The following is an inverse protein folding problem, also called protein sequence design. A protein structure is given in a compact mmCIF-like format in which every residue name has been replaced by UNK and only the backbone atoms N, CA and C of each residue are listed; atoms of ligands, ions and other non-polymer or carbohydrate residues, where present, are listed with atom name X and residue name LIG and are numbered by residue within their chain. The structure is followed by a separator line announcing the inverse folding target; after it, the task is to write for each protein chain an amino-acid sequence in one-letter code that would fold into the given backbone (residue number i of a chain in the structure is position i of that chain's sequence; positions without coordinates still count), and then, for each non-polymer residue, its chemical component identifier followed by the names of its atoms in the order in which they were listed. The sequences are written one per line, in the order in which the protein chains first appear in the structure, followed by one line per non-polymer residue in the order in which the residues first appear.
data_IF_525969100595
#
_entry.id   IF_525969100595
#
_cell.length_a   1.000
_cell.length_b   1.000
_cell.length_c   1.000
_cell.angle_alpha   90.00
_cell.angle_beta   90.00
_cell.angle_gamma   90.00
#
_symmetry.space_group_name_H-M   'P 1'
#
loop_
_entity.id
_entity.type
_entity.pdbx_description
1 polymer ?
#
# COMPACT_ATOMS: atom_id res chain seq x y z
N UNK A 1 -2.89 31.71 27.62
CA UNK A 1 -1.52 31.28 28.28
C UNK A 1 -0.42 31.71 27.54
N UNK A 2 0.65 32.30 28.41
CA UNK A 2 2.05 32.71 27.71
C UNK A 2 2.99 31.54 27.12
N UNK A 3 3.71 31.68 26.37
CA UNK A 3 4.47 31.30 25.58
C UNK A 3 6.02 30.48 26.70
N UNK A 4 5.77 31.20 27.66
CA UNK A 4 6.59 30.89 28.99
C UNK A 4 6.56 29.73 29.46
N UNK A 5 4.33 29.62 29.69
CA UNK A 5 4.30 27.72 30.37
C UNK A 5 4.73 27.13 29.74
N UNK A 6 5.00 27.45 28.33
CA UNK A 6 4.87 25.93 27.25
C UNK A 6 6.57 25.91 27.39
N UNK A 7 7.55 27.03 27.64
CA UNK A 7 9.06 26.87 27.65
C UNK A 7 9.40 26.16 29.12
N UNK A 8 8.61 26.55 30.12
CA UNK A 8 8.77 26.13 31.02
C UNK A 8 8.68 24.46 30.91
N UNK A 9 7.55 24.25 31.17
CA UNK A 9 6.73 23.00 30.90
C UNK A 9 7.71 22.08 30.04
N UNK A 10 8.62 22.63 28.71
CA UNK A 10 9.35 21.85 28.36
C UNK A 10 10.31 21.57 28.53
N UNK A 11 11.04 22.66 29.38
CA UNK A 11 12.03 22.48 29.78
C UNK A 11 12.61 21.28 31.46
N UNK A 12 11.31 21.68 32.05
CA UNK A 12 11.04 20.38 33.12
C UNK A 12 11.39 18.93 32.66
N UNK A 13 10.38 19.00 31.15
CA UNK A 13 10.48 17.75 31.21
C UNK A 13 11.56 17.21 30.28
N UNK A 14 12.42 17.70 29.91
CA UNK A 14 13.78 17.14 29.48
C UNK A 14 14.91 17.30 30.26
N UNK A 15 14.76 18.24 31.09
CA UNK A 15 15.73 17.62 32.60
C UNK A 15 14.63 16.47 33.67
N UNK A 16 13.60 16.21 33.67
CA UNK A 16 13.26 14.96 34.34
C UNK A 16 13.45 13.77 33.72
N UNK A 17 13.65 13.57 32.04
CA UNK A 17 13.99 12.75 30.91
C UNK A 17 15.53 12.28 31.68
N UNK A 18 16.55 13.02 32.13
CA UNK A 18 17.84 13.69 31.65
C UNK A 18 18.19 12.67 33.02
N UNK A 19 17.46 12.76 33.99
CA UNK A 19 17.90 12.77 35.46
C UNK A 19 17.21 11.40 35.71
N UNK A 20 16.14 10.40 35.22
CA UNK A 20 15.52 9.22 35.37
C UNK A 20 16.22 8.21 34.75
N UNK A 21 17.49 7.93 34.38
CA UNK A 21 18.92 7.59 33.65
C UNK A 21 18.19 6.36 33.30
N UNK A 22 17.31 5.21 33.69
CA UNK A 22 17.33 4.18 33.26
C UNK A 22 15.86 3.84 32.32
N UNK A 23 14.79 4.21 33.34
CA UNK A 23 13.50 4.22 33.62
C UNK A 23 12.68 4.65 32.33
N UNK A 24 13.73 6.48 32.35
CA UNK A 24 12.92 7.17 30.96
C UNK A 24 13.97 6.43 29.61
N UNK A 25 14.72 6.12 29.41
CA UNK A 25 15.78 5.18 28.54
C UNK A 25 14.68 3.99 28.21
N UNK A 26 14.44 3.34 28.81
CA UNK A 26 13.78 1.60 28.68
C UNK A 26 12.67 2.19 28.42
N UNK A 27 11.91 3.11 28.48
CA UNK A 27 10.58 3.35 27.89
C UNK A 27 10.84 4.23 26.57
N UNK A 28 11.85 4.81 26.62
CA UNK A 28 12.25 5.16 25.32
C UNK A 28 12.06 4.42 23.73
N UNK A 29 13.00 3.31 24.59
CA UNK A 29 13.40 2.27 23.54
C UNK A 29 12.13 1.56 23.51
N UNK A 30 11.24 1.75 24.45
CA UNK A 30 10.01 0.07 24.50
C UNK A 30 9.00 0.78 23.26
N UNK A 31 9.01 2.23 23.23
CA UNK A 31 8.36 3.11 22.42
C UNK A 31 8.83 3.49 21.39
N UNK A 32 10.18 3.05 20.65
CA UNK A 32 10.86 3.41 19.72
C UNK A 32 10.50 1.85 18.98
N UNK A 33 10.97 0.53 19.74
CA UNK A 33 10.27 -0.82 19.38
C UNK A 33 9.36 -0.81 18.33
N UNK A 34 8.29 -0.77 19.45
CA UNK A 34 6.83 -0.38 19.16
C UNK A 34 6.76 0.37 17.39
N UNK A 35 7.48 1.52 17.04
CA UNK A 35 6.97 2.33 16.34
C UNK A 35 8.04 1.90 15.01
N UNK A 36 9.24 1.41 15.71
CA UNK A 36 9.80 0.77 14.30
C UNK A 36 8.98 -0.47 13.74
N UNK A 37 8.48 -1.37 14.48
CA UNK A 37 7.39 -2.35 13.97
C UNK A 37 6.48 -2.15 13.33
N UNK A 38 5.68 -0.94 13.42
CA UNK A 38 5.05 0.04 12.67
C UNK A 38 5.55 0.55 11.44
N UNK A 39 6.65 1.34 11.90
CA UNK A 39 7.66 1.52 10.08
C UNK A 39 7.88 0.32 9.10
N UNK A 40 8.22 -0.62 9.82
CA UNK A 40 8.53 -1.80 8.83
C UNK A 40 7.56 -2.35 8.10
N UNK A 41 6.29 -2.19 8.91
CA UNK A 41 4.94 -3.11 8.23
C UNK A 41 4.61 -1.94 7.65
N UNK A 42 4.38 -0.64 7.76
CA UNK A 42 3.90 0.61 6.96
C UNK A 42 5.13 0.26 6.00
N UNK A 43 6.30 0.27 5.84
CA UNK A 43 6.90 0.18 4.55
C UNK A 43 6.68 -0.67 3.50
N UNK A 44 6.82 -1.77 4.15
CA UNK A 44 6.49 -3.89 3.41
C UNK A 44 4.96 -3.52 2.80
N UNK A 45 4.05 -3.19 4.07
CA UNK A 45 2.10 -2.76 2.91
C UNK A 45 2.70 -1.96 1.73
N UNK A 46 3.64 -0.82 1.63
CA UNK A 46 3.14 0.49 0.46
C UNK A 46 4.47 -0.39 -0.71
N UNK A 47 5.18 -1.39 -0.62
CA UNK A 47 5.85 -1.91 -1.43
C UNK A 47 5.01 -2.91 -1.86
N UNK A 48 4.16 -3.67 -1.00
CA UNK A 48 3.35 -4.94 -1.67
C UNK A 48 1.87 -4.08 -2.80
N UNK A 49 1.67 -3.15 -2.50
CA UNK A 49 0.89 -2.22 -2.80
C UNK A 49 1.47 -1.75 -4.57
N UNK A 50 2.76 -1.37 -4.18
CA UNK A 50 3.23 -1.24 -5.75
C UNK A 50 3.44 -2.56 -6.57
N UNK A 51 3.73 -3.25 -6.00
CA UNK A 51 3.91 -4.73 -6.81
C UNK A 51 2.52 -5.48 -7.17
N UNK A 52 1.15 -5.24 -6.60
CA UNK A 52 0.19 -5.27 -6.91
C UNK A 52 -0.49 -4.42 -7.80
N UNK A 53 0.19 -3.11 -7.73
CA UNK A 53 -0.52 -2.09 -8.76
C UNK A 53 0.22 -2.86 -10.08
N UNK A 54 1.43 -2.64 -9.63
CA UNK A 54 2.54 -3.12 -11.03
C UNK A 54 1.65 -4.37 -11.94
N UNK A 55 1.40 -5.40 -11.38
CA UNK A 55 0.80 -6.39 -11.96
C UNK A 55 -0.90 -6.33 -12.45
N UNK A 56 -1.57 -5.86 -11.57
CA UNK A 56 -2.67 -4.87 -12.37
C UNK A 56 -2.68 -4.42 -13.33
N UNK A 57 -1.41 -3.27 -13.79
CA UNK A 57 -1.90 -3.05 -15.01
C UNK A 57 -1.16 -3.38 -15.82
N UNK A 58 -0.95 -4.88 -15.72
CA UNK A 58 -0.28 -5.87 -17.10
C UNK A 58 -1.46 -6.55 -17.35
N UNK A 59 -2.46 -6.41 -16.50
CA UNK A 59 -3.69 -7.55 -17.09
C UNK A 59 -4.41 -6.30 -18.33
N UNK A 60 -4.21 -7.47 -19.41
CA UNK A 60 -5.37 -7.23 -20.45
C UNK A 60 -6.44 -8.29 -21.03
N UNK A 61 -7.81 -7.49 -21.47
CA UNK A 61 -8.78 -8.34 -21.89
C UNK A 61 -8.25 -8.63 -23.14
N UNK A 62 -7.73 -9.85 -23.82
CA UNK A 62 -7.61 -10.07 -24.92
C UNK A 62 -9.33 -11.03 -25.80
N UNK A 63 -9.68 -10.34 -27.07
CA UNK A 63 -10.60 -10.61 -27.53
C UNK A 63 -10.30 -11.18 -28.82
N UNK A 64 -10.44 -12.76 -28.95
CA UNK A 64 -10.36 -13.06 -30.75
C UNK A 64 -11.68 -13.11 -31.56
N UNK A 65 -11.86 -12.29 -33.03
CA UNK A 65 -12.53 -12.40 -33.59
C UNK A 65 -12.95 -13.33 -34.11
N UNK A 66 -14.37 -13.64 -35.04
CA UNK A 66 -14.52 -14.45 -35.73
C UNK A 66 -13.88 -14.72 -37.29
N UNK A 67 -13.77 -15.55 -37.49
CA UNK A 67 -12.65 -16.28 -38.83
C UNK A 67 -13.50 -17.18 -39.57
N UNK A 68 -13.23 -17.62 -40.74
CA UNK A 68 -13.50 -19.11 -41.49
C UNK A 68 -13.52 -20.27 -40.41
N UNK A 69 -12.25 -20.26 -39.69
CA UNK A 69 -11.53 -21.39 -39.64
C UNK A 69 -11.73 -21.85 -37.85
N UNK A 70 -12.85 -20.78 -37.10
CA UNK A 70 -13.26 -21.71 -35.91
C UNK A 70 -14.59 -21.90 -36.41
N UNK A 71 -14.76 -22.72 -35.69
CA UNK A 71 -16.13 -23.30 -35.40
C UNK A 71 -16.73 -23.44 -33.82
N UNK A 72 -16.69 -22.12 -33.53
CA UNK A 72 -17.38 -21.29 -32.60
C UNK A 72 -19.01 -20.55 -33.41
N UNK A 73 -20.09 -21.67 -32.56
CA UNK A 73 -21.68 -21.23 -32.66
C UNK A 73 -21.55 -19.97 -32.62
N UNK A 74 -21.05 -18.70 -32.13
CA UNK A 74 -21.39 -17.20 -32.60
C UNK A 74 -21.05 -16.65 -34.40
N UNK A 75 -20.06 -17.43 -34.97
CA UNK A 75 -19.09 -17.12 -35.70
C UNK A 75 -19.79 -17.37 -37.18
N UNK A 76 -19.96 -16.52 -38.25
CA UNK A 76 -20.74 -16.94 -39.75
C UNK A 76 -20.17 -17.57 -40.57
N UNK A 77 -19.02 -18.49 -39.84
CA UNK A 77 -17.55 -18.95 -40.74
C UNK A 77 -17.06 -18.13 -41.66
N UNK A 78 -17.22 -16.97 -41.62
CA UNK A 78 -16.88 -15.98 -42.43
C UNK A 78 -15.49 -15.47 -42.02
N UNK A 79 -14.65 -14.41 -42.66
CA UNK A 79 -13.45 -13.18 -42.01
C UNK A 79 -14.43 -12.30 -42.17
N UNK A 80 -14.43 -11.32 -40.96
CA UNK A 80 -14.85 -9.90 -40.93
C UNK A 80 -14.25 -8.98 -42.11
N UNK A 81 -14.95 -8.16 -42.22
CA UNK A 81 -14.53 -6.99 -43.37
C UNK A 81 -13.98 -6.15 -42.34
N UNK A 82 -12.78 -5.45 -42.84
CA UNK A 82 -12.41 -4.10 -42.31
C UNK A 82 -13.35 -3.26 -41.58
N UNK A 83 -14.15 -3.03 -42.33
CA UNK A 83 -15.01 -2.27 -41.94
C UNK A 83 -16.23 -2.71 -40.35
N UNK A 84 -16.43 -4.37 -40.16
CA UNK A 84 -16.64 -4.51 -39.13
C UNK A 84 -15.97 -4.79 -38.25
N UNK A 85 -14.72 -5.04 -38.18
CA UNK A 85 -13.41 -4.82 -37.40
C UNK A 85 -13.21 -3.35 -36.74
N UNK A 86 -13.76 -2.43 -37.69
CA UNK A 86 -13.43 -1.14 -36.98
C UNK A 86 -14.72 -0.62 -36.25
N UNK A 87 -15.90 -1.10 -36.71
CA UNK A 87 -16.98 -1.20 -35.64
C UNK A 87 -17.10 -1.54 -34.76
N UNK A 88 -16.25 -2.58 -34.59
CA UNK A 88 -16.15 -3.57 -33.09
C UNK A 88 -15.48 -2.59 -32.17
N UNK A 89 -13.87 -2.14 -32.63
CA UNK A 89 -12.94 -1.58 -32.08
C UNK A 89 -13.26 -0.01 -31.96
N UNK A 90 -14.38 1.05 -32.81
CA UNK A 90 -15.00 1.86 -32.13
C UNK A 90 -15.77 1.64 -31.30
N UNK A 91 -16.64 0.71 -31.18
CA UNK A 91 -17.71 0.47 -29.97
C UNK A 91 -17.03 0.01 -28.65
N UNK A 92 -15.90 -1.06 -28.70
CA UNK A 92 -14.80 -1.11 -27.58
C UNK A 92 -14.73 0.19 -27.05
N UNK A 93 -13.73 1.18 -27.66
CA UNK A 93 -13.38 2.61 -27.32
C UNK A 93 -14.31 3.54 -27.01
N UNK A 94 -15.35 3.30 -26.93
CA UNK A 94 -16.70 4.03 -26.70
C UNK A 94 -17.20 3.34 -25.28
N UNK A 95 -16.59 2.26 -24.46
CA UNK A 95 -17.01 1.69 -23.31
C UNK A 95 -16.58 2.50 -22.21
N UNK A 96 -17.29 3.04 -21.34
CA UNK A 96 -16.56 3.44 -19.88
C UNK A 96 -15.36 2.02 -19.52
N UNK A 97 -14.85 3.14 -18.97
CA UNK A 97 -13.43 2.22 -18.31
C UNK A 97 -12.50 1.63 -19.15
N UNK A 98 -12.55 2.41 -20.28
CA UNK A 98 -11.60 1.50 -21.14
C UNK A 98 -10.52 2.49 -21.21
N UNK A 99 -9.40 1.94 -21.44
CA UNK A 99 -8.07 3.08 -21.64
C UNK A 99 -7.40 3.15 -22.59
N UNK A 100 -7.22 1.53 -23.62
CA UNK A 100 -6.51 1.73 -24.41
C UNK A 100 -7.00 0.17 -25.05
N UNK A 101 -7.26 0.39 -26.62
CA UNK A 101 -7.33 -0.54 -27.66
C UNK A 101 -6.63 -1.00 -28.21
N UNK A 102 -6.05 -1.36 -28.85
CA UNK A 102 -5.13 -2.41 -29.95
C UNK A 102 -5.29 -3.87 -30.77
N UNK A 103 -5.41 -3.31 -31.72
CA UNK A 103 -5.82 -4.22 -32.69
C UNK A 103 -4.68 -4.73 -33.50
N UNK A 104 -4.47 -6.06 -33.22
CA UNK A 104 -3.24 -7.20 -33.72
C UNK A 104 -3.76 -8.06 -34.81
N UNK A 105 -3.17 -7.44 -35.97
CA UNK A 105 -4.19 -8.64 -37.25
C UNK A 105 -3.23 -10.23 -37.21
N UNK A 106 -4.08 -11.27 -37.58
CA UNK A 106 -3.74 -12.53 -37.57
C UNK A 106 -2.29 -13.16 -37.87
N UNK A 107 -1.37 -11.89 -38.91
CA UNK A 107 -0.35 -12.16 -39.41
C UNK A 107 0.97 -11.52 -38.66
N UNK A 108 0.25 -10.27 -37.70
CA UNK A 108 1.27 -9.65 -36.96
C UNK A 108 1.11 -10.84 -35.68
N UNK A 109 0.28 -11.56 -35.29
CA UNK A 109 0.32 -12.49 -34.00
C UNK A 109 1.25 -13.80 -34.35
N UNK A 110 1.13 -14.21 -35.31
CA UNK A 110 2.09 -15.20 -36.18
C UNK A 110 3.72 -14.81 -36.02
N UNK A 111 3.79 -13.68 -36.37
CA UNK A 111 5.22 -12.63 -36.53
C UNK A 111 5.51 -12.13 -35.40
N UNK A 112 4.83 -12.56 -34.04
CA UNK A 112 4.86 -12.13 -32.88
C UNK A 112 5.17 -13.58 -32.19
N UNK A 113 4.80 -14.52 -32.15
CA UNK A 113 4.75 -15.98 -31.93
C UNK A 113 6.33 -16.16 -32.13
N UNK A 114 7.07 -16.43 -33.91
CA UNK A 114 8.04 -16.22 -33.97
C UNK A 114 8.79 -15.62 -33.62
N UNK A 115 8.81 -14.44 -33.28
CA UNK A 115 9.64 -13.75 -32.33
C UNK A 115 10.02 -14.10 -30.73
N UNK A 116 8.92 -14.48 -30.07
CA UNK A 116 9.02 -15.28 -28.76
C UNK A 116 9.38 -16.53 -28.65
N UNK A 117 9.54 -17.57 -29.51
CA UNK A 117 10.23 -18.78 -29.53
C UNK A 117 11.15 -18.65 -31.27
N UNK A 118 11.86 -18.42 -30.89
CA UNK A 118 12.95 -18.41 -32.04
C UNK A 118 12.71 -19.99 -33.03
N UNK A 119 12.88 -20.95 -32.04
CA UNK A 119 13.29 -22.00 -32.29
C UNK A 119 12.00 -23.28 -32.61
N UNK A 120 10.94 -22.24 -32.80
CA UNK A 120 9.81 -22.88 -33.34
C UNK A 120 9.32 -21.94 -34.39
N UNK A 121 10.08 -20.67 -34.96
CA UNK A 121 9.79 -20.11 -36.13
C UNK A 121 9.86 -20.75 -37.41
N UNK A 122 10.87 -21.69 -37.35
CA UNK A 122 10.89 -22.62 -39.05
C UNK A 122 9.23 -23.39 -38.94
N UNK A 123 8.89 -24.08 -37.67
CA UNK A 123 7.33 -24.98 -37.83
C UNK A 123 6.79 -23.82 -38.09
N UNK A 124 6.93 -22.32 -37.68
CA UNK A 124 5.65 -21.14 -37.73
C UNK A 124 4.99 -20.24 -39.27
N UNK A 125 6.67 -20.54 -39.87
CA UNK A 125 6.98 -20.47 -41.26
C UNK A 125 5.50 -21.03 -41.98
N UNK A 126 5.43 -22.33 -41.52
CA UNK A 126 4.77 -22.79 -42.76
C UNK A 126 3.06 -22.35 -42.55
N UNK A 127 2.64 -21.43 -41.56
CA UNK A 127 1.05 -20.80 -41.79
C UNK A 127 0.96 -19.59 -42.02
N UNK A 128 2.02 -19.15 -42.51
CA UNK A 128 1.68 -18.08 -43.61
C UNK A 128 0.53 -17.92 -44.63
N UNK A 129 0.52 -16.46 -44.87
CA UNK A 129 -1.03 -16.20 -45.63
C UNK A 129 -1.85 -16.91 -45.34
N UNK A 130 -2.37 -17.83 -46.02
CA UNK A 130 -3.65 -18.21 -46.44
C UNK A 130 -4.11 -19.58 -45.48
N UNK A 131 -2.77 -20.25 -44.83
CA UNK A 131 -2.59 -21.30 -43.58
C UNK A 131 -2.55 -20.68 -42.62
N UNK A 132 -2.65 -19.54 -41.91
CA UNK A 132 -2.79 -18.94 -40.64
C UNK A 132 -3.97 -19.46 -39.78
N UNK A 133 -3.64 -20.32 -39.01
CA UNK A 133 -4.70 -20.70 -37.93
C UNK A 133 -4.75 -19.93 -37.09
N UNK A 134 -4.48 -18.53 -37.26
CA UNK A 134 -4.79 -17.50 -35.75
C UNK A 134 -5.97 -16.72 -36.41
N UNK A 135 -6.92 -15.83 -35.39
CA UNK A 135 -7.59 -14.89 -35.39
C UNK A 135 -7.23 -13.73 -35.22
N UNK A 136 -8.03 -12.72 -36.10
CA UNK A 136 -7.55 -11.42 -35.63
C UNK A 136 -7.65 -11.19 -34.09
N UNK A 137 -6.84 -10.23 -33.37
CA UNK A 137 -6.79 -10.16 -31.90
C UNK A 137 -6.78 -8.74 -31.57
N UNK A 138 -7.63 -8.49 -30.66
CA UNK A 138 -8.29 -7.29 -29.61
C UNK A 138 -7.76 -7.30 -28.87
N UNK A 139 -6.49 -5.99 -27.78
CA UNK A 139 -6.49 -5.88 -26.62
C UNK A 139 -6.95 -5.10 -26.28
N UNK A 140 -7.75 -5.21 -24.89
CA UNK A 140 -8.15 -3.89 -24.52
C UNK A 140 -7.51 -3.70 -23.00
N UNK A 141 -7.22 -2.67 -22.58
CA UNK A 141 -6.91 -1.63 -21.59
C UNK A 141 -7.69 -1.46 -20.72
N UNK A 142 -8.49 -2.05 -19.46
CA UNK A 142 -9.02 -1.10 -18.39
C UNK A 142 -9.00 0.20 -17.74
N UNK A 143 -9.36 0.75 -17.05
CA UNK A 143 -9.21 1.82 -16.19
C UNK A 143 -8.71 1.27 -14.88
N UNK A 144 -9.32 -0.09 -14.46
CA UNK A 144 -9.47 -0.78 -13.28
C UNK A 144 -9.63 -1.96 -13.75
N UNK A 145 -8.66 -2.63 -12.74
CA UNK A 145 -8.53 -4.24 -12.94
C UNK A 145 -9.84 -4.78 -12.52
N UNK A 146 -10.13 -4.19 -11.19
CA UNK A 146 -11.71 -4.60 -11.10
C UNK A 146 -12.84 -4.88 -11.96
N UNK A 147 -12.98 -4.25 -12.56
CA UNK A 147 -13.80 -4.10 -14.01
C UNK A 147 -13.54 -4.99 -15.03
N UNK A 148 -12.69 -5.82 -14.85
CA UNK A 148 -11.92 -6.34 -16.06
C UNK A 148 -12.54 -7.57 -16.57
N UNK A 149 -13.63 -8.63 -15.53
CA UNK A 149 -14.93 -9.56 -15.49
C UNK A 149 -15.95 -8.50 -16.48
N UNK A 150 -16.32 -7.55 -16.04
CA UNK A 150 -17.21 -6.64 -16.81
C UNK A 150 -17.41 -6.64 -18.16
N UNK A 151 -15.86 -5.67 -18.33
CA UNK A 151 -16.21 -5.49 -19.77
C UNK A 151 -15.28 -6.54 -20.53
N UNK A 152 -15.14 -7.79 -19.92
CA UNK A 152 -14.68 -9.28 -20.94
C UNK A 152 -15.85 -9.38 -20.96
N UNK A 153 -17.09 -9.66 -20.23
CA UNK A 153 -18.33 -9.99 -20.32
C UNK A 153 -18.98 -9.65 -21.51
N UNK A 154 -18.93 -8.12 -21.83
CA UNK A 154 -19.82 -7.36 -22.19
C UNK A 154 -18.88 -7.24 -24.11
N UNK A 155 -17.55 -7.49 -24.60
CA UNK A 155 -16.71 -7.37 -25.31
C UNK A 155 -17.52 -9.38 -25.81
N UNK A 156 -17.01 -9.90 -24.95
CA UNK A 156 -17.87 -11.34 -25.25
C UNK A 156 -19.01 -11.52 -25.73
N UNK A 157 -19.90 -10.31 -25.45
CA UNK A 157 -21.61 -10.60 -26.29
C UNK A 157 -21.72 -9.84 -27.62
N UNK A 158 -20.84 -9.09 -28.14
CA UNK A 158 -20.54 -8.57 -29.60
C UNK A 158 -20.62 -9.56 -30.21
N UNK A 159 -21.58 -9.17 -31.65
CA UNK A 159 -21.33 -9.43 -32.66
C UNK A 159 -20.01 -9.70 -33.27
N UNK A 160 -19.81 -10.93 -33.74
CA UNK A 160 -17.75 -10.52 -34.71
C UNK A 160 -17.12 -11.16 -33.60
N UNK A 161 -17.30 -11.13 -32.00
CA UNK A 161 -16.08 -11.79 -31.43
C UNK A 161 -16.66 -13.12 -30.79
N UNK A 162 -15.22 -13.95 -31.00
CA UNK A 162 -15.62 -15.41 -30.67
C UNK A 162 -15.17 -16.09 -29.60
N UNK A 163 -14.19 -15.56 -29.07
CA UNK A 163 -13.56 -15.55 -27.67
C UNK A 163 -13.46 -14.58 -26.61
N UNK A 164 -13.27 -14.21 -25.63
CA UNK A 164 -12.25 -13.01 -25.14
C UNK A 164 -12.03 -14.33 -23.40
N UNK A 165 -10.69 -13.75 -23.47
CA UNK A 165 -9.31 -14.23 -22.59
C UNK A 165 -9.15 -13.06 -22.32
N UNK A 166 -8.92 -13.47 -20.57
CA UNK A 166 -8.54 -11.97 -19.76
C UNK A 166 -7.89 -12.93 -18.42
N UNK A 167 -7.35 -14.43 -18.43
CA UNK A 167 -6.74 -15.01 -17.58
C UNK A 167 -7.60 -15.07 -16.18
N UNK A 168 -9.19 -14.98 -16.24
CA UNK A 168 -9.98 -14.85 -14.98
C UNK A 168 -10.08 -15.29 -14.13
N UNK A 169 -9.01 -16.37 -13.55
CA UNK A 169 -8.86 -17.38 -12.48
C UNK A 169 -7.12 -16.47 -11.94
N UNK A 170 -6.58 -16.07 -12.64
CA UNK A 170 -5.52 -15.49 -12.40
C UNK A 170 -5.66 -13.81 -11.55
N UNK A 171 -6.28 -13.11 -12.48
CA UNK A 171 -7.16 -11.74 -12.45
C UNK A 171 -8.24 -12.28 -11.18
N UNK A 172 -8.80 -13.20 -10.91
CA UNK A 172 -9.39 -13.17 -9.27
C UNK A 172 -8.62 -13.24 -8.30
N UNK A 173 -7.79 -14.28 -8.17
CA UNK A 173 -6.31 -14.89 -7.61
C UNK A 173 -6.05 -13.41 -7.21
N UNK A 174 -5.27 -12.54 -7.97
CA UNK A 174 -4.24 -11.07 -7.71
C UNK A 174 -5.38 -9.98 -6.96
N UNK A 175 -6.98 -10.12 -7.53
CA UNK A 175 -7.96 -9.11 -6.90
C UNK A 175 -7.97 -9.44 -5.40
N UNK A 176 -7.89 -11.03 -4.99
CA UNK A 176 -8.10 -11.36 -3.85
C UNK A 176 -7.02 -11.16 -2.86
N UNK A 177 -6.04 -11.75 -3.19
CA UNK A 177 -4.44 -11.63 -2.73
C UNK A 177 -4.52 -9.77 -2.80
N UNK A 178 -4.83 -8.84 -3.72
CA UNK A 178 -5.02 -7.22 -3.09
C UNK A 178 -5.63 -6.93 -2.25
N UNK A 179 -6.45 -7.49 -2.20
CA UNK A 179 -7.87 -7.15 -1.62
C UNK A 179 -7.45 -7.65 0.18
N UNK A 180 -6.68 -8.65 0.30
CA UNK A 180 -6.17 -9.60 1.57
C UNK A 180 -5.18 -8.75 1.79
N UNK A 181 -4.48 -8.30 1.21
CA UNK A 181 -2.82 -7.27 1.67
C UNK A 181 -3.41 -6.18 2.15
N UNK A 182 -4.42 -5.27 1.50
CA UNK A 182 -5.03 -4.23 1.55
C UNK A 182 -6.05 -4.19 3.19
N UNK A 183 -6.76 -5.39 3.19
CA UNK A 183 -7.67 -5.36 4.61
C UNK A 183 -6.72 -5.72 5.53
N UNK A 184 -5.65 -6.88 5.47
CA UNK A 184 -4.86 -7.76 6.30
C UNK A 184 -3.49 -6.34 7.19
N UNK A 185 -3.27 -5.77 6.01
CA UNK A 185 -2.37 -4.29 6.78
C UNK A 185 -3.14 -3.05 7.15
N UNK A 186 -4.07 -2.75 7.11
CA UNK A 186 -5.04 -2.12 7.72
C UNK A 186 -5.24 -2.36 9.31
N UNK A 187 -5.62 -3.85 9.13
CA UNK A 187 -5.81 -4.43 10.20
C UNK A 187 -4.33 -4.56 11.57
N UNK A 188 -3.46 -4.97 10.66
CA UNK A 188 -2.03 -4.89 11.45
C UNK A 188 -2.06 -3.55 11.87
N UNK A 189 -1.76 -2.47 10.82
CA UNK A 189 -1.53 -1.26 11.36
C UNK A 189 -2.34 -0.44 12.36
N UNK A 190 -3.62 -0.94 12.89
CA UNK A 190 -4.46 -0.97 13.78
C UNK A 190 -4.12 -1.48 15.09
N UNK A 191 -4.09 -2.81 14.82
CA UNK A 191 -3.38 -3.09 16.22
C UNK A 191 -1.99 -2.92 16.73
N UNK A 192 -1.28 -2.27 15.86
CA UNK A 192 -0.02 -2.13 15.74
C UNK A 192 0.20 -0.33 16.59
N UNK A 193 -0.44 0.71 16.37
CA UNK A 193 -1.06 1.82 16.82
C UNK A 193 -2.26 1.53 18.06
N UNK A 194 -2.44 0.80 18.71
CA UNK A 194 -2.94 -0.17 19.57
C UNK A 194 -1.99 -0.23 20.71
N UNK A 195 -1.13 -0.92 20.40
CA UNK A 195 -0.21 -1.54 21.10
C UNK A 195 0.96 -0.52 21.36
N UNK A 196 0.98 0.50 20.85
CA UNK A 196 1.70 1.95 20.81
C UNK A 196 1.10 2.84 21.81
N UNK A 197 -0.29 2.89 21.82
CA UNK A 197 -1.02 3.28 22.87
C UNK A 197 -0.64 2.76 24.46
N UNK A 198 -1.31 1.48 24.39
CA UNK A 198 -1.29 0.80 25.90
C UNK A 198 0.44 1.05 26.23
N UNK A 199 1.48 0.74 25.15
CA UNK A 199 3.32 0.90 25.71
C UNK A 199 2.81 2.33 26.29
N UNK A 200 2.62 3.61 25.68
CA UNK A 200 2.50 4.56 26.21
C UNK A 200 2.36 4.59 27.67
N UNK A 201 0.94 4.49 27.23
CA UNK A 201 -0.10 4.55 28.70
C UNK A 201 0.49 3.90 30.01
N UNK A 202 0.73 2.70 29.81
CA UNK A 202 1.79 2.27 30.97
C UNK A 202 3.31 2.74 31.84
N UNK A 203 3.86 3.35 30.49
CA UNK A 203 4.65 4.49 30.79
C UNK A 203 4.66 5.19 31.66
N UNK A 204 3.77 6.19 31.33
CA UNK A 204 2.97 7.51 32.20
C UNK A 204 2.29 7.19 33.45
N UNK A 205 1.79 5.78 33.37
CA UNK A 205 1.50 5.11 34.63
C UNK A 205 2.55 5.00 35.56
N UNK A 206 3.73 4.62 35.21
CA UNK A 206 4.60 4.24 35.75
C UNK A 206 5.57 6.00 36.47
N UNK A 207 5.67 6.66 35.52
CA UNK A 207 6.50 8.14 35.80
C UNK A 207 5.66 9.09 36.49
N UNK A 208 3.79 8.72 36.57
CA UNK A 208 3.23 9.21 37.78
C UNK A 208 3.33 8.67 39.06
N UNK A 209 3.13 7.03 39.04
CA UNK A 209 3.34 6.48 40.42
C UNK A 209 5.10 6.96 40.78
N UNK A 210 5.92 7.57 40.15
CA UNK A 210 7.02 7.41 40.91
C UNK A 210 6.91 9.13 41.05
N UNK A 211 6.21 9.55 40.56
CA UNK A 211 6.18 11.09 41.40
C UNK A 211 5.08 11.61 41.81
N UNK A 212 4.11 10.22 42.41
CA UNK A 212 2.94 10.55 43.20
C UNK A 212 3.03 11.58 44.29
N UNK A 213 3.93 11.54 45.16
CA UNK A 213 4.25 12.55 46.43
C UNK A 213 4.08 14.18 45.52
N UNK A 214 4.80 14.16 44.92
CA UNK A 214 4.51 15.87 43.99
C UNK A 214 3.16 15.85 43.72
N UNK A 215 2.67 14.98 43.26
CA UNK A 215 0.89 15.17 42.69
C UNK A 215 0.15 15.01 44.11
N UNK A 216 0.17 14.35 45.07
CA UNK A 216 -0.37 14.83 45.92
C UNK A 216 -0.52 16.04 46.46
N UNK A 217 0.83 16.82 47.06
CA UNK A 217 1.55 18.21 47.51
C UNK A 217 0.60 19.05 46.50
N UNK A 218 0.71 18.98 45.09
CA UNK A 218 -0.05 19.34 43.82
C UNK A 218 -1.71 19.83 44.17
N UNK A 219 -1.71 18.77 44.56
CA UNK A 219 -3.70 18.50 45.55
C UNK A 219 -3.84 19.42 46.14
N UNK A 220 -3.18 18.89 47.26
CA UNK A 220 -3.07 19.64 48.53
C UNK A 220 -3.23 21.25 48.48
N UNK A 221 -2.71 22.02 47.81
CA UNK A 221 -2.55 23.43 47.33
C UNK A 221 -3.32 23.66 46.50
N UNK A 222 -4.09 22.87 46.15
CA UNK A 222 -5.84 23.43 45.08
C UNK A 222 -5.11 23.73 43.68
N UNK A 223 -4.49 22.79 43.13
CA UNK A 223 -4.08 23.17 41.74
C UNK A 223 -5.08 22.50 40.78
N UNK A 224 -5.25 22.69 39.62
CA UNK A 224 -6.61 22.40 38.89
C UNK A 224 -5.84 20.70 38.24
N UNK A 225 -6.66 20.07 38.21
CA UNK A 225 -6.27 18.42 37.40
C UNK A 225 -5.58 19.10 35.81
N UNK A 226 -5.83 19.85 35.37
CA UNK A 226 -5.17 20.70 33.87
C UNK A 226 -3.81 20.86 34.31
N UNK A 227 -3.33 21.43 34.92
CA UNK A 227 -2.24 22.14 35.37
C UNK A 227 -1.47 20.51 36.17
N UNK A 228 -1.68 19.77 36.67
CA UNK A 228 -1.43 18.36 36.85
C UNK A 228 -1.21 18.21 35.60
N UNK A 229 -2.16 17.49 35.00
CA UNK A 229 -1.76 16.80 33.75
C UNK A 229 -0.93 17.34 32.61
N UNK A 230 -1.01 18.22 32.43
CA UNK A 230 0.03 19.12 30.98
C UNK A 230 1.33 18.25 30.78
N UNK A 231 2.10 18.21 32.43
CA UNK A 231 3.79 18.16 32.21
C UNK A 231 3.55 16.93 31.67
N UNK A 232 2.92 15.78 32.23
CA UNK A 232 2.70 14.40 31.66
C UNK A 232 2.15 13.78 30.27
N UNK A 233 1.44 15.01 29.71
CA UNK A 233 1.10 15.39 28.14
C UNK A 233 2.50 15.29 27.26
N UNK A 234 3.32 16.60 28.07
CA UNK A 234 4.16 16.82 27.09
C UNK A 234 5.36 15.92 27.57
N UNK A 235 5.55 15.09 28.34
CA UNK A 235 6.50 13.92 28.60
C UNK A 235 6.19 13.17 27.54
N UNK A 236 4.67 12.02 27.25
CA UNK A 236 4.35 11.67 26.73
C UNK A 236 4.68 11.76 24.81
N UNK A 237 4.29 13.00 25.10
CA UNK A 237 4.37 13.74 23.34
C UNK A 237 5.77 13.58 23.14
N UNK A 238 7.17 14.00 23.96
CA UNK A 238 8.50 13.66 24.00
C UNK A 238 8.86 12.23 23.44
N UNK A 239 8.33 11.67 24.53
CA UNK A 239 8.94 10.34 24.77
C UNK A 239 8.38 9.74 23.02
N UNK A 240 6.96 9.91 22.24
CA UNK A 240 6.54 9.23 21.31
C UNK A 240 7.01 9.96 19.96
N UNK A 241 7.82 11.51 20.14
CA UNK A 241 8.45 11.76 19.21
C UNK A 241 10.25 11.58 19.05
N UNK A 242 10.37 11.14 20.12
CA UNK A 242 11.98 10.59 20.04
C UNK A 242 12.03 9.33 19.31
N UNK A 243 10.57 8.34 20.64
CA UNK A 243 11.03 7.05 20.09
C UNK A 243 10.33 6.89 18.04
N UNK A 244 9.66 7.97 17.60
CA UNK A 244 9.21 8.11 16.52
C UNK A 244 10.78 8.49 15.40
N UNK A 245 11.34 9.25 15.92
CA UNK A 245 12.70 9.51 15.32
C UNK A 245 13.58 8.49 14.91
N UNK A 246 13.93 7.85 16.60
CA UNK A 246 14.92 6.69 16.41
C UNK A 246 14.03 5.43 15.63
N UNK A 247 12.80 5.35 15.69
CA UNK A 247 12.56 4.71 14.31
C UNK A 247 12.47 4.75 13.66
N UNK A 248 11.87 5.48 12.92
CA UNK A 248 12.36 6.76 11.18
C UNK A 248 13.90 6.66 11.26
N UNK A 249 15.20 6.51 11.91
CA UNK A 249 16.23 6.67 11.64
C UNK A 249 16.71 5.60 10.89
N UNK A 250 16.46 4.39 11.71
CA UNK A 250 16.63 2.80 11.88
C UNK A 250 16.07 2.62 10.58
N UNK A 251 14.45 2.94 10.11
CA UNK A 251 14.06 2.11 9.34
C UNK A 251 14.57 2.79 7.92
N UNK A 252 14.93 4.00 7.78
CA UNK A 252 15.53 5.04 6.79
C UNK A 252 16.84 4.27 6.53
N UNK A 253 18.09 4.33 7.83
CA UNK A 253 18.93 3.62 7.33
C UNK A 253 18.49 2.36 6.59
N UNK A 254 17.80 1.37 7.26
CA UNK A 254 18.07 0.04 6.60
C UNK A 254 17.26 -0.17 5.32
N UNK A 255 16.47 0.73 4.64
CA UNK A 255 15.65 0.77 3.57
C UNK A 255 16.46 1.05 2.25
N UNK A 256 17.30 2.29 2.71
CA UNK A 256 18.60 2.68 1.90
C UNK A 256 19.52 1.58 1.67
N UNK A 257 19.55 1.27 2.20
CA UNK A 257 20.74 -0.29 2.57
C UNK A 257 19.77 -1.60 1.52
N UNK A 258 18.60 -1.99 1.79
CA UNK A 258 18.23 -2.80 1.28
C UNK A 258 17.53 -2.83 0.14
N UNK A 259 17.09 -1.65 -0.23
CA UNK A 259 16.02 -1.49 -1.15
C UNK A 259 16.80 -1.62 -2.69
N UNK A 260 18.26 -0.94 -2.76
CA UNK A 260 18.62 -1.27 -4.15
C UNK A 260 19.37 -2.23 -4.09
N UNK A 261 19.95 -3.46 -3.11
CA UNK A 261 20.38 -4.71 -2.94
C UNK A 261 18.91 -5.82 -3.72
N UNK A 262 17.72 -5.52 -3.39
CA UNK A 262 16.45 -6.56 -3.74
C UNK A 262 16.23 -5.93 -5.03
N UNK A 263 16.66 -4.41 -5.38
CA UNK A 263 16.78 -4.55 -6.88
C UNK A 263 17.19 -5.10 -7.97
N UNK A 264 18.76 -4.74 -7.50
CA UNK A 264 19.74 -5.76 -8.57
C UNK A 264 19.64 -7.08 -8.45
N UNK A 265 19.14 -7.75 -7.36
CA UNK A 265 18.35 -9.22 -7.11
C UNK A 265 17.48 -9.34 -7.90
N UNK A 266 16.87 -8.53 -7.67
CA UNK A 266 15.72 -8.85 -8.47
C UNK A 266 15.17 -8.00 -9.57
N UNK A 267 15.31 -7.65 -10.20
CA UNK A 267 15.10 -6.54 -11.80
C UNK A 267 13.66 -6.77 -11.99
N UNK A 268 12.93 -7.39 -12.18
CA UNK A 268 11.54 -7.36 -12.33
C UNK A 268 10.65 -6.87 -11.05
N UNK A 269 11.54 -7.05 -9.96
CA UNK A 269 10.84 -6.61 -8.41
C UNK A 269 10.59 -4.74 -8.36
N UNK A 270 8.97 -4.38 -8.63
CA UNK A 270 9.30 -3.24 -8.40
C UNK A 270 9.31 -2.60 -7.05
N UNK A 271 10.40 -2.10 -6.48
CA UNK A 271 10.62 -1.46 -5.35
C UNK A 271 10.39 -0.11 -5.39
N UNK A 272 10.01 0.63 -3.98
CA UNK A 272 9.79 1.74 -4.45
C UNK A 272 10.74 3.05 -3.71
N UNK A 273 11.21 3.64 -4.67
CA UNK A 273 12.45 4.67 -4.60
C UNK A 273 12.18 5.34 -2.75
N UNK A 274 13.45 5.39 -2.49
CA UNK A 274 13.72 5.60 -0.95
C UNK A 274 12.97 6.94 -0.66
N UNK A 275 13.20 7.94 -1.70
CA UNK A 275 13.28 9.48 -1.40
C UNK A 275 12.27 10.28 -0.66
N UNK A 276 10.63 10.08 -1.80
CA UNK A 276 9.58 10.53 -1.27
C UNK A 276 9.16 9.75 -0.08
N UNK A 277 8.73 8.10 -0.03
CA UNK A 277 8.65 7.71 0.90
C UNK A 277 8.95 7.18 2.16
N UNK A 278 10.13 7.39 2.01
CA UNK A 278 10.78 7.85 3.59
C UNK A 278 10.99 8.95 4.24
N UNK A 279 10.54 10.04 3.34
CA UNK A 279 10.21 11.62 3.86
C UNK A 279 8.94 11.35 4.61
N UNK A 280 7.56 11.10 3.61
CA UNK A 280 6.11 10.98 4.29
C UNK A 280 6.40 10.02 5.30
N UNK A 281 6.60 8.96 5.26
CA UNK A 281 6.84 7.81 6.38
C UNK A 281 7.51 8.77 7.92
N UNK A 282 8.30 9.28 7.82
CA UNK A 282 9.30 9.33 8.75
C UNK A 282 8.04 11.29 9.07
N UNK A 283 7.28 12.02 8.53
CA UNK A 283 6.64 12.82 8.87
C UNK A 283 5.03 12.72 9.55
N UNK A 284 4.90 11.39 9.01
CA UNK A 284 3.78 10.44 9.40
C UNK A 284 4.41 9.81 10.82
N UNK A 285 5.27 9.61 10.81
CA UNK A 285 5.39 8.55 12.50
C UNK A 285 5.78 9.96 13.43
N UNK A 286 6.43 10.77 12.99
CA UNK A 286 6.72 11.98 13.87
C UNK A 286 5.52 12.57 14.43
N UNK A 287 4.49 12.75 13.86
CA UNK A 287 3.47 13.45 13.74
C UNK A 287 2.42 12.19 14.31
N UNK A 288 2.34 10.90 14.17
CA UNK A 288 1.57 9.56 14.80
C UNK A 288 2.33 9.76 16.29
N UNK A 289 3.68 9.58 16.40
CA UNK A 289 4.22 9.40 17.72
C UNK A 289 3.83 10.41 18.43
N UNK A 290 3.34 11.94 18.28
CA UNK A 290 3.52 12.88 18.93
C UNK A 290 1.92 12.55 19.52
N UNK A 291 1.28 12.34 18.70
CA UNK A 291 -0.17 12.27 18.77
C UNK A 291 -0.94 11.45 19.66
N UNK A 292 -0.13 10.13 19.57
CA UNK A 292 -0.25 8.84 20.40
C UNK A 292 0.20 9.06 21.42
N UNK A 293 1.40 9.61 21.58
CA UNK A 293 2.10 10.12 22.93
C UNK A 293 1.24 10.96 23.70
N UNK A 294 0.54 11.95 23.36
CA UNK A 294 -0.24 12.87 23.61
C UNK A 294 -1.45 12.26 24.48
N UNK A 295 -2.41 11.49 23.51
CA UNK A 295 -3.81 10.41 23.55
C UNK A 295 -3.54 10.17 24.95
N UNK A 296 -2.51 8.89 24.68
CA UNK A 296 -1.95 7.60 25.71
C UNK A 296 -1.93 8.43 27.53
N UNK A 297 -1.16 9.94 26.97
CA UNK A 297 -1.45 10.47 28.22
C UNK A 297 -2.43 11.30 28.87
N UNK A 298 -3.52 11.30 28.19
CA UNK A 298 -4.68 11.89 28.71
C UNK A 298 -5.32 10.73 28.73
N UNK A 299 -5.38 9.52 28.44
CA UNK A 299 -6.03 8.66 28.79
C UNK A 299 -5.60 8.08 30.03
N UNK A 300 -4.59 7.83 30.12
CA UNK A 300 -3.94 7.06 31.39
C UNK A 300 -4.06 8.13 32.86
N UNK A 301 -4.30 9.26 32.43
CA UNK A 301 -4.39 10.82 34.00
C UNK A 301 -5.71 10.47 34.55
N UNK A 302 -6.61 10.65 33.23
CA UNK A 302 -8.18 10.73 33.70
C UNK A 302 -8.80 9.55 34.21
N UNK A 303 -8.07 8.29 34.16
CA UNK A 303 -8.68 7.32 35.00
C UNK A 303 -7.85 6.76 36.66
N UNK A 304 -6.55 7.85 36.55
CA UNK A 304 -5.81 7.77 38.17
C UNK A 304 -6.45 9.04 38.71
N UNK A 305 -6.67 9.72 38.33
CA UNK A 305 -7.03 11.11 39.12
C UNK A 305 -8.73 11.28 39.35
N UNK A 306 -9.53 10.47 38.95
CA UNK A 306 -10.81 10.19 39.55
C UNK A 306 -11.45 9.61 40.83
N UNK A 307 -9.88 9.59 42.07
CA UNK A 307 -9.60 9.72 43.71
C UNK A 307 -9.47 11.17 44.08
#
# INVERSE_FOLDING_TARGET
MSLRGWAAALRDALHNMARGNLMSLASMLSVAVTLLVLAVVALLAVNLEQMAASAESQVEIKGYLCTARRDEVKCDQRDLTEEEIQAILSRIRSMPNVQEVTFLSRHEALEQMKRADPAQAAILSGYEGDENPLSDEIYVKVTDVQLVAEVAEQIQAMPGVAKVDYGKEIVADLLAFTRAVRIGGLGLVLLLLFATVLTLSNTIRLSVYARRREVSIMKLVGATDWYIRRPFVLEGMLLGTVGAGLASGVTAWGYIRLAPAIQQSIPFLPVVQPGAVLQDLTLALLGLGAVLGALASYFSLHRYLKV
#
